data_IF_185121043874
#
_entry.id   IF_185121043874
#
_cell.length_a   1.000
_cell.length_b   1.000
_cell.length_c   1.000
_cell.angle_alpha   90.00
_cell.angle_beta   90.00
_cell.angle_gamma   90.00
#
_symmetry.space_group_name_H-M   'P 1'
#
loop_
_entity.id
_entity.type
_entity.pdbx_description
1 polymer ?
#
# COMPACT_ATOMS: atom_id res chain seq x y z
N UNK A 1 19.25 22.94 4.22
CA UNK A 1 19.06 21.44 4.59
C UNK A 1 18.06 21.33 4.32
N UNK A 2 17.56 20.03 2.85
CA UNK A 2 16.51 19.99 2.58
C UNK A 2 15.89 18.53 3.68
N UNK A 3 15.20 18.94 4.39
CA UNK A 3 14.24 17.71 5.34
C UNK A 3 13.03 17.54 4.26
N UNK A 4 14.10 16.43 3.24
CA UNK A 4 13.19 15.03 3.32
C UNK A 4 12.63 14.70 4.08
N UNK A 5 11.60 14.64 4.12
CA UNK A 5 10.25 14.14 5.25
C UNK A 5 10.61 12.58 5.11
N UNK A 6 11.19 11.92 5.62
CA UNK A 6 11.26 10.50 5.16
C UNK A 6 10.13 9.49 5.90
N UNK A 7 8.83 9.90 5.25
CA UNK A 7 7.76 9.55 5.91
C UNK A 7 8.24 8.06 5.40
N UNK A 8 8.41 7.21 6.43
CA UNK A 8 8.94 6.04 6.45
C UNK A 8 7.78 5.38 6.42
N UNK A 9 7.26 4.75 5.05
CA UNK A 9 6.47 4.03 4.45
C UNK A 9 6.70 2.76 4.86
N UNK A 10 6.71 2.45 6.25
CA UNK A 10 6.37 1.30 7.25
C UNK A 10 5.15 0.33 6.24
N UNK A 11 5.32 -1.22 6.18
CA UNK A 11 4.48 -1.64 5.15
C UNK A 11 2.99 -1.70 5.84
N UNK A 12 2.89 -1.42 7.14
CA UNK A 12 1.87 -0.98 8.20
C UNK A 12 1.22 0.21 7.66
N UNK A 13 1.47 1.36 7.14
CA UNK A 13 1.36 2.64 6.27
C UNK A 13 0.39 2.10 4.90
N UNK A 14 1.45 1.43 3.85
CA UNK A 14 1.16 0.60 3.09
C UNK A 14 0.21 -0.11 2.91
N UNK A 15 -0.50 -0.88 3.83
CA UNK A 15 -1.43 -1.31 4.05
C UNK A 15 -2.59 -0.74 4.42
N UNK A 16 -2.59 0.32 5.42
CA UNK A 16 -3.82 1.42 5.93
C UNK A 16 -4.20 2.52 4.67
N UNK A 17 -3.18 2.74 3.75
CA UNK A 17 -3.20 3.43 2.84
C UNK A 17 -4.42 2.60 1.65
N UNK A 18 -3.71 1.50 1.40
CA UNK A 18 -4.31 0.53 0.76
C UNK A 18 -6.24 -0.01 1.07
N UNK A 19 -6.31 0.14 2.29
CA UNK A 19 -7.52 -0.29 2.98
C UNK A 19 -8.71 1.32 3.10
N UNK A 20 -7.57 2.38 2.59
CA UNK A 20 -8.32 3.95 3.03
C UNK A 20 -8.90 3.97 1.50
N UNK A 21 -8.19 3.13 0.45
CA UNK A 21 -8.55 3.44 -1.00
C UNK A 21 -9.61 2.43 -1.55
N UNK A 22 -9.28 1.02 -0.89
CA UNK A 22 -10.56 0.11 -0.78
C UNK A 22 -11.62 0.44 -0.70
N UNK A 23 -11.81 1.22 1.20
CA UNK A 23 -13.00 1.70 1.50
C UNK A 23 -13.73 3.01 0.89
N UNK A 24 -12.79 3.77 0.53
CA UNK A 24 -13.29 4.61 -0.75
C UNK A 24 -13.88 3.91 -2.06
N UNK A 25 -13.49 3.10 -2.50
CA UNK A 25 -14.36 2.32 -3.57
C UNK A 25 -13.32 3.04 -4.93
N UNK A 26 -12.04 3.38 -4.56
CA UNK A 26 -11.17 3.81 -5.51
C UNK A 26 -10.42 2.59 -6.30
N UNK A 27 -10.07 1.61 -5.41
CA UNK A 27 -9.35 0.45 -6.05
C UNK A 27 -10.16 -0.80 -5.12
N UNK A 28 -10.07 -1.49 -6.22
CA UNK A 28 -10.62 -3.22 -5.33
C UNK A 28 -9.19 -3.99 -4.72
N UNK A 29 -9.81 -4.77 -3.67
CA UNK A 29 -8.90 -5.43 -3.11
C UNK A 29 -8.52 -6.86 -4.21
N UNK A 30 -9.21 -7.04 -5.52
CA UNK A 30 -9.06 -7.83 -6.40
C UNK A 30 -7.92 -7.27 -7.21
N UNK A 31 -7.44 -6.16 -7.15
CA UNK A 31 -6.51 -5.27 -8.10
C UNK A 31 -5.36 -5.38 -7.77
N UNK A 32 -4.52 -5.50 -8.59
CA UNK A 32 -2.77 -5.93 -8.01
C UNK A 32 -2.73 -3.99 -7.62
N UNK A 33 -1.32 -4.71 -6.26
CA UNK A 33 -0.34 -3.66 -5.34
C UNK A 33 0.07 -2.37 -6.55
N UNK A 34 0.37 -2.70 -7.62
CA UNK A 34 0.77 -1.50 -8.28
C UNK A 34 -0.48 -0.96 -8.81
N UNK A 35 -1.55 -1.03 -8.08
CA UNK A 35 -2.20 0.34 -8.56
C UNK A 35 -2.49 1.13 -8.16
N UNK A 36 -1.81 0.96 -6.48
CA UNK A 36 -1.34 2.23 -5.39
C UNK A 36 -0.32 2.75 -6.66
N UNK A 37 0.24 2.69 -7.35
CA UNK A 37 1.26 3.51 -8.01
C UNK A 37 0.29 4.62 -8.51
N UNK A 38 -0.90 4.42 -9.36
CA UNK A 38 -1.64 5.57 -9.59
C UNK A 38 -2.29 6.57 -8.60
N UNK A 39 -2.15 6.29 -7.08
CA UNK A 39 -2.88 7.13 -6.16
C UNK A 39 -1.26 7.50 -4.98
N UNK A 40 0.03 6.77 -4.76
CA UNK A 40 0.91 7.34 -4.64
C UNK A 40 2.05 8.13 -5.23
N UNK A 41 2.30 9.41 -4.83
CA UNK A 41 3.38 10.00 -5.99
C UNK A 41 4.47 9.25 -5.89
N UNK A 42 5.19 9.61 -7.44
CA UNK A 42 6.41 8.50 -7.73
C UNK A 42 7.50 9.27 -7.23
N UNK A 43 7.41 10.20 -6.42
CA UNK A 43 8.52 10.50 -5.57
C UNK A 43 8.69 9.46 -4.29
N UNK A 44 7.31 9.05 -3.82
CA UNK A 44 7.10 8.31 -2.59
C UNK A 44 6.90 6.66 -2.81
N UNK A 45 6.31 6.27 -4.12
CA UNK A 45 6.50 5.00 -4.46
C UNK A 45 7.52 4.53 -4.72
N UNK A 46 8.87 4.55 -5.00
CA UNK A 46 10.16 4.26 -4.87
C UNK A 46 10.83 3.71 -3.05
N UNK A 47 9.73 4.43 -2.27
CA UNK A 47 10.19 3.62 -1.30
C UNK A 47 9.37 2.59 -0.80
N UNK A 48 7.73 2.90 -1.24
CA UNK A 48 6.79 1.35 -0.91
C UNK A 48 7.41 0.62 -1.45
N UNK A 49 7.62 0.65 -3.12
CA UNK A 49 8.87 -0.92 -3.51
C UNK A 49 9.33 -1.30 -2.48
N UNK A 50 10.60 -0.63 -2.47
CA UNK A 50 11.28 -1.02 -1.43
C UNK A 50 11.23 -2.18 -0.15
N UNK A 51 9.81 -1.53 0.74
CA UNK A 51 9.08 -2.14 1.60
C UNK A 51 8.43 -2.93 1.39
N UNK A 52 7.71 -3.59 0.19
CA UNK A 52 7.14 -4.08 -0.24
C UNK A 52 8.04 -5.88 -0.34
N UNK A 53 9.16 -5.54 -1.66
CA UNK A 53 10.05 -6.42 -1.21
C UNK A 53 10.68 -6.96 -0.60
N UNK A 54 10.75 -5.95 0.64
CA UNK A 54 11.44 -6.42 1.91
C UNK A 54 10.99 -7.13 2.64
N UNK A 55 9.58 -6.91 3.12
CA UNK A 55 8.05 -7.60 3.04
C UNK A 55 7.85 -8.94 2.88
N UNK A 56 8.25 -9.07 1.15
CA UNK A 56 8.42 -10.53 0.13
C UNK A 56 6.82 -10.02 -0.69
N UNK A 57 6.42 -9.24 -0.84
CA UNK A 57 4.92 -8.87 -1.60
C UNK A 57 5.53 -8.54 -3.07
N UNK A 58 5.29 -8.68 -3.88
CA UNK A 58 5.16 -8.24 -5.10
C UNK A 58 4.32 -7.40 -5.61
N UNK A 59 4.43 -6.54 -6.73
CA UNK A 59 3.76 -5.82 -7.25
C UNK A 59 2.43 -5.77 -7.76
N UNK A 60 2.65 -7.28 -8.43
CA UNK A 60 1.26 -8.41 -9.31
C UNK A 60 0.73 -8.66 -8.20
N UNK A 61 1.01 -9.03 -6.92
CA UNK A 61 0.14 -9.52 -5.90
C UNK A 61 -1.18 -8.55 -5.57
N UNK A 62 -1.59 -9.16 -4.78
CA UNK A 62 -3.25 -8.82 -5.00
C UNK A 62 -3.24 -7.68 -3.84
N UNK A 63 -3.88 -6.71 -3.64
CA UNK A 63 -4.42 -6.10 -2.66
C UNK A 63 -4.84 -6.55 -1.71
N UNK A 64 -5.98 -7.70 -1.73
CA UNK A 64 -6.35 -8.75 -0.53
C UNK A 64 -5.27 -8.88 0.17
N UNK A 65 -4.31 -9.26 -0.69
CA UNK A 65 -2.53 -9.82 -0.24
C UNK A 65 -2.23 -8.99 0.71
N UNK A 66 -1.93 -7.81 0.51
CA UNK A 66 -0.89 -6.60 0.93
C UNK A 66 -1.73 -6.64 2.38
N UNK A 67 -3.20 -6.46 2.82
CA UNK A 67 -4.13 -6.25 3.75
C UNK A 67 -4.42 -7.06 4.69
N UNK A 68 -4.23 -8.17 3.81
CA UNK A 68 -4.48 -9.68 4.58
C UNK A 68 -5.54 -9.85 4.59
N UNK A 69 -6.07 -11.07 5.12
CA UNK A 69 -7.44 -11.24 5.19
C UNK A 69 -7.83 -11.17 6.81
N UNK A 70 -7.57 -9.81 7.00
CA UNK A 70 -8.26 -9.19 8.37
C UNK A 70 -9.90 -9.33 8.68
N UNK A 71 -10.16 -10.35 9.46
CA UNK A 71 -11.19 -10.39 9.44
C UNK A 71 -12.24 -8.53 9.56
N UNK A 72 -12.96 -8.27 9.33
CA UNK A 72 -13.36 -7.09 9.39
C UNK A 72 -14.63 -7.43 9.90
N UNK A 73 -14.53 -7.27 11.19
CA UNK A 73 -15.27 -7.31 12.59
C UNK A 73 -15.60 -6.07 12.14
N UNK A 74 -16.69 -5.84 11.77
CA UNK A 74 -17.54 -4.71 11.60
C UNK A 74 -17.83 -4.51 13.42
N UNK A 75 -17.79 -3.72 13.67
CA UNK A 75 -18.76 -3.05 15.12
C UNK A 75 -19.80 -2.07 14.93
#
# INVERSE_FOLDING_TARGET
>A
MMTTSTIRYSIDVIRDEARELVKKGTISRQQPIYALCEYIRPGEWRCVECELEECGYLLRDRICDLIGCETWIED
#
